data_IF_715172439134
#
_entry.id   IF_715172439134
#
_cell.length_a   1.000
_cell.length_b   1.000
_cell.length_c   1.000
_cell.angle_alpha   90.00
_cell.angle_beta   90.00
_cell.angle_gamma   90.00
#
_symmetry.space_group_name_H-M   'P 1'
#
loop_
_entity.id
_entity.type
_entity.pdbx_description
1 polymer ?
#
# COMPACT_ATOMS: atom_id res chain seq x y z
N UNK A 1 8.74 6.14 -68.43
CA UNK A 1 9.78 5.21 -67.17
C UNK A 1 8.81 6.50 -66.09
N UNK A 2 8.43 4.99 -65.06
CA UNK A 2 7.29 4.88 -63.96
C UNK A 2 8.71 4.87 -62.64
N UNK A 3 8.96 5.74 -62.16
CA UNK A 3 9.66 4.99 -60.57
C UNK A 3 8.41 5.88 -59.47
N UNK A 4 7.91 4.59 -58.57
CA UNK A 4 7.23 5.22 -57.01
C UNK A 4 7.81 5.76 -56.10
N UNK A 5 7.95 6.77 -55.64
CA UNK A 5 8.79 7.32 -54.88
C UNK A 5 7.47 6.47 -53.14
N UNK A 6 8.36 5.61 -52.76
CA UNK A 6 7.95 5.18 -51.19
C UNK A 6 7.70 6.33 -50.45
N UNK A 7 6.54 6.54 -50.37
CA UNK A 7 6.39 7.25 -48.95
C UNK A 7 5.91 6.60 -47.73
N UNK A 8 7.66 6.61 -47.21
CA UNK A 8 7.57 5.96 -45.19
C UNK A 8 6.76 7.05 -44.53
N UNK A 9 5.57 7.06 -44.65
CA UNK A 9 5.01 7.45 -43.45
C UNK A 9 4.73 6.58 -42.04
N UNK A 10 6.01 6.25 -41.39
CA UNK A 10 5.76 5.60 -40.02
C UNK A 10 4.84 5.97 -39.46
N UNK A 11 3.93 5.68 -39.15
CA UNK A 11 3.32 5.62 -37.90
C UNK A 11 3.47 5.26 -36.59
N UNK A 12 4.38 5.71 -35.71
CA UNK A 12 4.68 5.80 -34.61
C UNK A 12 3.50 5.57 -33.81
N UNK A 13 2.45 4.29 -33.54
CA UNK A 13 1.78 4.21 -32.82
C UNK A 13 2.52 4.22 -31.11
N UNK A 14 2.57 5.58 -30.91
CA UNK A 14 3.16 5.18 -29.03
C UNK A 14 1.56 4.63 -28.54
N UNK A 15 2.02 3.38 -27.97
CA UNK A 15 1.01 2.83 -27.16
C UNK A 15 0.55 3.56 -26.03
N UNK A 16 -0.63 4.67 -26.35
CA UNK A 16 -1.25 4.98 -24.98
C UNK A 16 -1.85 3.02 -24.59
N UNK A 17 -0.90 2.82 -23.45
CA UNK A 17 -2.00 2.11 -22.70
C UNK A 17 -3.30 2.45 -22.30
N UNK A 18 -4.33 1.78 -22.97
CA UNK A 18 -5.67 2.41 -22.67
C UNK A 18 -6.20 1.86 -20.88
N UNK A 19 -5.83 2.69 -20.32
CA UNK A 19 -6.30 2.71 -18.85
C UNK A 19 -7.62 1.51 -18.56
N UNK A 20 -7.35 0.59 -18.35
CA UNK A 20 -8.20 -0.10 -17.74
C UNK A 20 -9.76 0.37 -17.53
N UNK A 21 -11.19 0.54 -18.21
CA UNK A 21 -11.96 1.55 -17.49
C UNK A 21 -12.32 0.55 -16.55
N UNK A 22 -12.19 0.60 -15.29
CA UNK A 22 -12.67 -0.21 -13.79
C UNK A 22 -13.90 1.25 -13.34
N UNK A 23 -14.62 0.86 -12.36
CA UNK A 23 -15.94 1.37 -11.90
C UNK A 23 -14.86 1.96 -11.16
N UNK A 24 -13.90 2.16 -10.14
CA UNK A 24 -12.86 2.88 -9.50
C UNK A 24 -12.88 3.94 -10.08
N UNK A 25 -12.47 4.04 -11.55
CA UNK A 25 -11.77 4.70 -12.49
C UNK A 25 -12.59 5.73 -12.77
N UNK A 26 -13.68 5.32 -13.50
CA UNK A 26 -14.58 5.84 -13.91
C UNK A 26 -15.62 7.09 -13.33
N UNK A 27 -15.62 6.75 -11.82
CA UNK A 27 -15.70 7.11 -10.97
C UNK A 27 -14.64 8.77 -10.43
N UNK A 28 -13.41 8.63 -10.37
CA UNK A 28 -12.67 9.03 -10.16
C UNK A 28 -12.83 10.82 -11.06
N UNK A 29 -12.90 9.56 -12.69
CA UNK A 29 -12.88 11.25 -13.41
C UNK A 29 -14.28 11.87 -13.58
N UNK A 30 -15.30 11.06 -12.80
CA UNK A 30 -16.35 12.16 -12.74
C UNK A 30 -16.38 13.08 -11.28
N UNK A 31 -14.91 13.06 -10.34
CA UNK A 31 -14.74 13.65 -9.97
C UNK A 31 -13.63 14.86 -9.86
N UNK A 32 -12.55 14.11 -10.87
CA UNK A 32 -11.63 14.98 -11.01
C UNK A 32 -11.27 14.96 -13.41
N UNK A 33 -12.23 15.54 -13.45
CA UNK A 33 -12.75 15.59 -14.80
C UNK A 33 -11.35 16.32 -15.83
N UNK A 34 -10.84 17.56 -15.05
CA UNK A 34 -9.69 18.06 -15.99
C UNK A 34 -8.37 17.92 -15.80
N UNK A 35 -8.54 17.15 -14.53
CA UNK A 35 -7.15 16.39 -14.30
C UNK A 35 -6.52 15.58 -15.35
N UNK A 36 -5.49 16.31 -16.03
CA UNK A 36 -4.61 15.76 -16.63
C UNK A 36 -3.44 14.26 -16.09
N UNK A 37 -3.96 13.21 -16.88
CA UNK A 37 -2.66 11.94 -15.83
C UNK A 37 -2.25 10.92 -16.71
N UNK A 38 -1.05 10.28 -16.45
CA UNK A 38 -0.68 9.35 -18.00
C UNK A 38 -0.96 7.66 -17.01
N UNK A 39 -1.72 7.87 -15.82
CA UNK A 39 -2.03 6.36 -15.16
C UNK A 39 -3.45 6.53 -13.85
N UNK A 40 -4.11 5.72 -13.84
CA UNK A 40 -4.86 5.03 -13.06
C UNK A 40 -4.00 5.63 -11.92
N UNK A 41 -2.97 5.36 -11.22
CA UNK A 41 -2.57 6.04 -9.95
C UNK A 41 -2.03 7.27 -9.50
N UNK A 42 -1.80 7.96 -10.65
CA UNK A 42 -1.45 9.74 -10.58
C UNK A 42 -2.66 10.39 -10.33
N UNK A 43 -4.21 9.85 -11.21
CA UNK A 43 -5.46 10.10 -10.56
C UNK A 43 -5.78 9.58 -9.12
N UNK A 44 -5.64 8.61 -9.05
CA UNK A 44 -5.65 8.30 -7.51
C UNK A 44 -4.74 9.35 -6.72
N UNK A 45 -3.56 9.10 -6.47
CA UNK A 45 -2.86 9.88 -6.09
C UNK A 45 -3.73 11.44 -5.80
N UNK A 46 -4.15 12.06 -7.03
CA UNK A 46 -4.36 13.38 -6.78
C UNK A 46 -5.58 13.40 -6.61
N UNK A 47 -6.53 12.67 -6.53
CA UNK A 47 -7.84 12.21 -5.55
C UNK A 47 -7.72 12.51 -3.89
N UNK A 48 -6.95 11.45 -3.64
CA UNK A 48 -6.16 11.57 -2.18
C UNK A 48 -5.51 12.85 -1.53
N UNK A 49 -4.87 13.55 -2.31
CA UNK A 49 -4.27 14.69 -2.32
C UNK A 49 -5.40 15.80 -2.03
N UNK A 50 -6.64 15.81 -3.06
CA UNK A 50 -8.04 16.46 -2.54
C UNK A 50 -8.82 15.80 -1.29
N UNK A 51 -8.42 14.76 -0.55
CA UNK A 51 -9.36 14.64 0.55
C UNK A 51 -10.25 13.26 -0.11
N UNK A 52 -9.92 12.96 -0.90
CA UNK A 52 -11.20 11.35 -1.65
C UNK A 52 -10.50 10.29 -1.23
N UNK A 53 -10.97 9.41 -0.58
CA UNK A 53 -10.45 7.70 -0.82
C UNK A 53 -11.15 6.96 -1.27
N UNK A 54 -10.83 6.17 -1.46
CA UNK A 54 -11.87 4.77 -2.07
C UNK A 54 -12.45 3.82 -0.68
N UNK A 55 -13.59 4.11 -1.33
CA UNK A 55 -14.09 2.77 -0.14
C UNK A 55 -14.57 1.72 -0.92
N UNK A 56 -13.38 0.84 -0.51
CA UNK A 56 -13.93 -0.84 -1.75
C UNK A 56 -15.25 -1.77 -0.93
N UNK A 57 -15.67 -1.52 0.49
CA UNK A 57 -16.93 -1.62 0.36
C UNK A 57 -18.10 -1.23 -0.33
N UNK A 58 -18.17 0.10 -0.62
CA UNK A 58 -19.22 0.82 -1.13
C UNK A 58 -19.34 1.50 -2.31
N UNK A 59 -17.98 0.55 -3.07
CA UNK A 59 -17.49 0.69 -4.67
C UNK A 59 -17.27 2.31 -4.93
N UNK A 60 -17.13 3.20 -3.74
CA UNK A 60 -17.06 4.67 -4.03
C UNK A 60 -16.44 5.79 -3.38
N UNK A 61 -16.06 6.86 -4.06
CA UNK A 61 -15.27 7.74 -3.42
C UNK A 61 -15.48 8.65 -2.72
N UNK A 62 -15.29 8.80 -1.44
CA UNK A 62 -15.63 9.47 0.01
C UNK A 62 -14.59 10.62 0.15
N UNK A 63 -15.29 11.87 0.03
CA UNK A 63 -14.13 12.58 0.74
C UNK A 63 -14.26 13.14 2.31
N UNK A 64 -12.97 13.10 2.81
CA UNK A 64 -12.82 13.00 4.35
C UNK A 64 -12.42 14.11 4.43
N UNK A 65 -13.43 15.20 5.11
CA UNK A 65 -12.76 16.90 5.66
C UNK A 65 -11.07 16.07 6.42
N UNK A 66 -10.03 17.28 5.97
CA UNK A 66 -9.14 17.20 6.42
C UNK A 66 -9.39 17.52 8.26
N UNK A 67 -9.12 16.46 8.86
CA UNK A 67 -8.56 16.82 10.19
C UNK A 67 -7.22 16.91 10.54
N UNK A 68 -7.03 17.72 11.52
CA UNK A 68 -5.65 17.32 12.17
C UNK A 68 -5.05 15.84 12.36
N UNK A 69 -3.97 15.28 11.65
CA UNK A 69 -3.54 14.15 11.83
C UNK A 69 -2.94 14.22 13.06
N UNK A 70 -3.52 13.19 13.75
CA UNK A 70 -2.62 12.35 14.71
C UNK A 70 -1.27 12.44 15.12
N UNK A 71 -0.30 13.17 16.22
CA UNK A 71 0.80 12.84 16.05
C UNK A 71 1.37 11.35 14.97
N UNK A 72 2.66 11.63 15.27
CA UNK A 72 3.12 10.01 14.64
C UNK A 72 3.45 9.09 15.56
N UNK A 73 2.76 7.65 15.16
CA UNK A 73 3.53 6.63 16.74
C UNK A 73 4.69 6.65 16.92
N UNK A 74 4.95 7.18 18.25
CA UNK A 74 6.23 6.79 18.81
C UNK A 74 6.95 5.32 19.49
N UNK A 75 5.75 4.36 18.65
CA UNK A 75 6.32 2.77 18.96
C UNK A 75 6.18 2.02 17.41
N UNK A 76 7.10 1.18 16.78
CA UNK A 76 6.93 0.82 15.69
C UNK A 76 6.20 -1.25 16.17
N UNK A 77 5.28 -1.68 15.36
CA UNK A 77 5.06 -2.22 15.52
C UNK A 77 4.45 -3.51 14.45
N UNK A 78 5.27 -4.83 14.66
CA UNK A 78 5.92 -6.03 13.92
C UNK A 78 4.69 -6.66 13.96
N UNK A 79 4.13 -7.40 12.60
CA UNK A 79 3.63 -8.62 12.58
C UNK A 79 4.45 -9.47 12.04
N UNK A 80 4.48 -10.71 12.81
CA UNK A 80 5.41 -12.12 12.46
C UNK A 80 4.55 -12.61 12.18
N UNK A 81 4.26 -13.26 10.98
CA UNK A 81 3.68 -14.27 10.36
C UNK A 81 3.91 -15.55 9.69
N UNK A 82 3.68 -16.81 10.00
CA UNK A 82 4.71 -17.81 9.42
C UNK A 82 4.14 -19.35 10.09
N UNK A 83 4.87 -20.46 9.79
CA UNK A 83 4.15 -21.59 10.18
C UNK A 83 3.89 -21.86 11.58
N UNK A 84 2.80 -22.13 12.22
CA UNK A 84 2.60 -22.15 14.24
C UNK A 84 3.29 -22.60 14.45
N UNK A 85 4.18 -23.39 14.32
CA UNK A 85 5.72 -24.14 14.86
C UNK A 85 6.44 -23.42 14.55
N UNK A 86 6.76 -22.08 13.81
CA UNK A 86 7.85 -21.51 14.20
C UNK A 86 7.75 -20.03 14.49
N UNK A 87 6.47 -19.65 14.41
CA UNK A 87 6.61 -18.03 14.81
C UNK A 87 6.81 -17.70 16.04
N UNK A 88 7.16 -18.25 16.67
CA UNK A 88 7.33 -17.88 18.06
C UNK A 88 9.15 -17.84 18.11
N UNK A 89 9.11 -18.45 17.75
CA UNK A 89 10.74 -18.50 17.41
C UNK A 89 11.14 -17.28 16.24
N UNK A 90 10.68 -17.19 15.29
CA UNK A 90 10.77 -16.04 14.23
C UNK A 90 11.05 -14.90 14.96
N UNK A 91 9.32 -14.67 16.00
CA UNK A 91 9.13 -13.73 16.59
C UNK A 91 10.93 -13.23 17.88
N UNK A 92 11.01 -13.85 18.42
CA UNK A 92 12.06 -14.18 19.07
C UNK A 92 13.28 -13.52 18.45
N UNK A 93 13.89 -14.35 17.39
CA UNK A 93 14.89 -13.97 16.36
C UNK A 93 15.37 -12.51 15.87
N UNK A 94 13.89 -12.25 15.76
CA UNK A 94 13.16 -10.32 15.12
C UNK A 94 13.64 -10.18 16.38
N UNK A 95 13.10 -10.13 17.49
CA UNK A 95 13.56 -8.95 18.63
C UNK A 95 14.76 -8.90 18.88
N UNK A 96 15.56 -9.93 19.13
CA UNK A 96 16.76 -9.90 19.39
C UNK A 96 17.31 -8.79 18.54
N UNK A 97 17.18 -9.65 17.20
CA UNK A 97 17.94 -8.75 16.18
C UNK A 97 17.32 -6.87 16.05
N UNK A 98 16.12 -6.73 16.71
CA UNK A 98 15.97 -4.98 16.82
C UNK A 98 16.42 -4.61 18.39
N UNK A 99 16.77 -5.85 19.55
CA UNK A 99 17.63 -4.87 20.26
C UNK A 99 18.90 -4.59 19.88
N UNK A 100 19.36 -5.66 19.15
CA UNK A 100 21.14 -5.23 18.54
C UNK A 100 20.96 -4.10 18.27
N UNK A 101 20.12 -3.05 17.82
CA UNK A 101 20.03 -2.69 16.43
C UNK A 101 19.51 -1.13 17.31
N UNK A 102 19.31 -1.35 19.20
CA UNK A 102 18.95 -0.41 19.86
C UNK A 102 17.44 -0.31 20.32
N UNK A 103 16.90 -0.87 19.64
CA UNK A 103 15.44 -1.12 19.83
C UNK A 103 15.23 -1.67 21.69
N UNK A 104 13.49 -0.82 21.71
CA UNK A 104 13.42 -1.65 23.15
C UNK A 104 12.17 -2.60 22.62
N UNK A 105 12.32 -3.79 22.95
CA UNK A 105 11.07 -4.61 22.45
C UNK A 105 9.97 -4.29 24.04
N UNK A 106 8.54 -3.72 23.62
CA UNK A 106 7.69 -3.04 24.44
C UNK A 106 6.58 -3.90 25.39
N UNK A 107 6.41 -4.70 24.30
CA UNK A 107 5.27 -5.52 24.17
C UNK A 107 5.33 -6.94 23.40
N UNK A 108 4.77 -7.42 23.26
CA UNK A 108 4.61 -9.38 22.82
C UNK A 108 3.33 -9.63 23.24
N UNK A 109 1.88 -9.58 21.63
CA UNK A 109 1.20 -10.57 22.26
C UNK A 109 1.28 -11.96 22.20
N UNK A 110 0.07 -12.53 22.49
CA UNK A 110 -0.20 -13.67 22.44
C UNK A 110 0.45 -14.59 20.88
N UNK A 111 0.62 -15.74 20.20
CA UNK A 111 0.14 -16.57 19.12
C UNK A 111 -1.10 -16.36 18.57
N UNK A 112 -1.81 -15.95 17.80
CA UNK A 112 -3.05 -15.84 16.90
C UNK A 112 -3.20 -17.17 15.83
N UNK A 113 -4.05 -18.29 15.89
CA UNK A 113 -3.73 -19.32 14.86
C UNK A 113 -4.67 -18.12 13.78
N UNK A 114 -4.04 -18.43 12.51
CA UNK A 114 -4.61 -17.90 11.82
C UNK A 114 -6.23 -18.60 10.83
N UNK A 115 -7.08 -17.58 10.32
CA UNK A 115 -8.56 -18.96 10.12
C UNK A 115 -7.84 -19.81 8.75
N UNK A 116 -8.81 -20.48 8.41
CA UNK A 116 -8.95 -21.31 7.21
C UNK A 116 -8.91 -20.17 5.80
N UNK A 117 -8.11 -20.72 4.41
CA UNK A 117 -7.51 -21.54 4.74
C UNK A 117 -6.09 -21.76 5.45
N UNK A 118 -5.50 -20.81 5.96
CA UNK A 118 -4.09 -20.84 6.49
C UNK A 118 -4.23 -21.15 7.93
N UNK A 119 -4.61 -22.09 8.28
CA UNK A 119 -4.97 -22.65 9.99
C UNK A 119 -3.78 -23.13 9.92
N UNK A 120 -2.78 -23.71 9.44
CA UNK A 120 -1.34 -24.14 9.41
C UNK A 120 -0.21 -22.87 10.21
N UNK A 121 -0.40 -21.46 9.82
CA UNK A 121 0.28 -20.45 10.09
C UNK A 121 -0.42 -19.87 11.23
N UNK A 122 0.32 -19.14 12.20
CA UNK A 122 0.57 -18.46 13.33
C UNK A 122 0.65 -17.07 12.96
N UNK A 123 0.47 -16.10 13.91
CA UNK A 123 0.56 -14.52 13.68
C UNK A 123 0.84 -14.02 15.55
N UNK A 124 2.11 -13.03 15.68
CA UNK A 124 2.30 -12.82 16.18
C UNK A 124 2.49 -11.05 16.75
N UNK A 125 2.40 -10.27 17.13
CA UNK A 125 2.76 -8.80 17.02
C UNK A 125 3.76 -8.76 18.37
N UNK A 126 5.12 -7.85 17.59
CA UNK A 126 5.82 -6.91 18.53
C UNK A 126 5.82 -5.29 18.51
N UNK A 127 5.26 -5.12 19.41
CA UNK A 127 6.03 -3.73 19.51
C UNK A 127 7.26 -2.99 20.28
N UNK A 128 7.92 -2.31 19.31
CA UNK A 128 9.36 -1.66 20.20
C UNK A 128 9.43 -0.33 20.12
N UNK A 129 9.89 0.29 21.34
CA UNK A 129 9.92 1.82 21.19
C UNK A 129 11.75 1.99 20.54
N UNK A 130 11.49 3.06 19.53
CA UNK A 130 13.13 3.21 18.94
C UNK A 130 14.07 3.84 20.01
N UNK A 131 15.35 3.79 19.49
CA UNK A 131 16.30 4.30 19.92
C UNK A 131 16.13 5.62 20.00
N UNK A 132 16.19 6.47 21.10
CA UNK A 132 15.82 8.13 21.41
C UNK A 132 14.50 8.73 21.90
N UNK A 133 13.34 7.58 22.18
CA UNK A 133 12.39 8.02 22.28
C UNK A 133 12.26 6.48 23.79
N UNK A 134 13.33 5.74 23.76
CA UNK A 134 13.83 5.51 25.46
C UNK A 134 13.90 6.43 26.37
N UNK A 135 13.04 6.87 27.08
CA UNK A 135 13.12 8.10 28.05
C UNK A 135 13.62 7.22 29.17
#
# INVERSE_FOLDING_TARGET
>A
MVTPLFSFLGLVLIGVVMAKMTKKYSLALEIAPEFSHSDHESLYSHLSGMGYWWNSRDQSWVFVEPEDSHPPSSVIRVRVMTANTLVAKAANELAERFELDGYVLSDVSKIYPCRPPNNNDGRVYLTFIPPGESG
#
